data_IF_746571973927
#
_entry.id   IF_746571973927
#
_cell.length_a   1.000
_cell.length_b   1.000
_cell.length_c   1.000
_cell.angle_alpha   90.00
_cell.angle_beta   90.00
_cell.angle_gamma   90.00
#
_symmetry.space_group_name_H-M   'P 1'
#
loop_
_entity.id
_entity.type
_entity.pdbx_description
1 polymer ?
#
# COMPACT_ATOMS: atom_id res chain seq x y z
N UNK A 1 -4.92 14.89 1.78
CA UNK A 1 -3.71 14.31 0.43
C UNK A 1 -5.09 14.03 -0.78
N UNK A 2 -4.49 14.58 -1.95
CA UNK A 2 -5.68 14.71 -2.88
C UNK A 2 -5.64 12.69 -3.95
N UNK A 3 -6.32 12.48 -2.66
CA UNK A 3 -6.26 10.73 -3.28
C UNK A 3 -7.26 10.87 -4.77
N UNK A 4 -7.58 11.15 -5.15
CA UNK A 4 -8.53 11.50 -6.53
C UNK A 4 -7.49 11.68 -7.57
N UNK A 5 -6.39 12.08 -7.53
CA UNK A 5 -5.00 12.27 -8.40
C UNK A 5 -4.12 10.84 -8.19
N UNK A 6 -4.10 10.54 -6.98
CA UNK A 6 -3.39 9.51 -7.28
C UNK A 6 -3.99 7.90 -7.50
N UNK A 7 -5.25 7.95 -6.83
CA UNK A 7 -6.66 7.06 -7.90
C UNK A 7 -6.53 7.25 -9.28
N UNK A 8 -6.21 8.31 -9.66
CA UNK A 8 -6.03 8.70 -11.56
C UNK A 8 -4.89 7.59 -12.00
N UNK A 9 -3.94 8.56 -10.87
CA UNK A 9 -2.52 7.66 -11.64
C UNK A 9 -2.06 6.02 -11.22
N UNK A 10 -3.19 5.87 -10.13
CA UNK A 10 -3.21 4.20 -10.46
C UNK A 10 -3.57 3.64 -11.48
N UNK A 11 -5.12 3.60 -11.64
CA UNK A 11 -5.74 3.57 -12.87
C UNK A 11 -5.20 3.43 -13.76
N UNK A 12 -4.32 4.79 -14.65
CA UNK A 12 -3.38 4.41 -15.83
C UNK A 12 -2.37 3.17 -15.53
N UNK A 13 -1.98 3.02 -14.33
CA UNK A 13 -0.71 2.15 -14.05
C UNK A 13 -1.20 1.15 -14.39
N UNK A 14 -2.81 0.82 -13.88
CA UNK A 14 -3.39 -0.57 -13.78
C UNK A 14 -3.80 -1.35 -15.09
N UNK A 15 -4.47 -0.18 -16.14
CA UNK A 15 -4.91 -0.33 -17.67
C UNK A 15 -3.21 -0.78 -17.89
N UNK A 16 -2.85 -0.35 -17.87
CA UNK A 16 -1.15 0.18 -18.70
C UNK A 16 -0.97 -1.52 -18.55
N UNK A 17 -0.45 -2.23 -16.96
CA UNK A 17 -0.35 -3.48 -17.34
C UNK A 17 -1.26 -4.55 -17.40
N UNK A 18 -2.50 -4.29 -17.65
CA UNK A 18 -3.78 -5.38 -18.42
C UNK A 18 -3.41 -5.28 -19.71
N UNK A 19 -3.12 -4.21 -20.42
CA UNK A 19 -3.19 -4.26 -21.78
C UNK A 19 -1.56 -4.76 -22.27
N UNK A 20 -0.65 -4.29 -21.38
CA UNK A 20 0.88 -4.83 -21.63
C UNK A 20 0.99 -6.50 -21.32
N UNK A 21 0.45 -7.11 -20.36
CA UNK A 21 0.09 -8.07 -20.32
C UNK A 21 -0.71 -9.20 -20.21
N UNK A 22 -1.40 -8.84 -21.61
CA UNK A 22 -2.21 -9.53 -22.15
C UNK A 22 -3.33 -9.86 -20.83
N UNK A 23 -3.82 -9.12 -19.90
CA UNK A 23 -4.57 -10.29 -18.43
C UNK A 23 -6.11 -9.44 -19.03
N UNK A 24 -6.68 -9.08 -20.27
CA UNK A 24 -7.87 -8.51 -20.33
C UNK A 24 -9.13 -9.30 -20.19
N UNK A 25 -10.35 -9.09 -19.27
CA UNK A 25 -10.97 -9.83 -18.78
C UNK A 25 -10.65 -10.85 -17.84
N UNK A 26 -9.59 -10.81 -17.08
CA UNK A 26 -9.30 -11.30 -15.73
C UNK A 26 -9.66 -10.40 -14.75
N UNK A 27 -10.21 -11.37 -13.58
CA UNK A 27 -10.24 -10.81 -12.54
C UNK A 27 -9.43 -10.98 -11.34
N UNK A 28 -8.80 -9.70 -11.18
CA UNK A 28 -7.45 -10.08 -10.27
C UNK A 28 -8.05 -9.81 -8.96
N UNK A 29 -9.16 -9.43 -8.44
CA UNK A 29 -9.40 -8.59 -7.75
C UNK A 29 -8.89 -9.72 -6.03
N UNK A 30 -8.69 -10.94 -6.19
CA UNK A 30 -8.06 -11.87 -5.22
C UNK A 30 -6.40 -12.10 -5.28
N UNK A 31 -6.23 -11.69 -6.39
CA UNK A 31 -4.68 -11.62 -6.40
C UNK A 31 -4.44 -10.38 -5.78
N UNK A 32 -4.74 -9.01 -5.99
CA UNK A 32 -4.72 -7.42 -5.26
C UNK A 32 -4.84 -7.82 -4.00
N UNK A 33 -5.63 -8.00 -3.87
CA UNK A 33 -6.43 -8.40 -1.92
C UNK A 33 -4.55 -8.97 -1.59
N UNK A 34 -4.28 -9.69 -1.99
CA UNK A 34 -3.24 -11.55 -1.48
C UNK A 34 -1.97 -10.05 -1.55
N UNK A 35 -1.71 -9.40 -2.76
CA UNK A 35 -0.56 -8.89 -2.79
C UNK A 35 -0.64 -7.63 -1.21
N UNK A 36 -1.49 -6.71 -1.18
CA UNK A 36 -1.73 -5.83 -0.48
C UNK A 36 -1.25 -6.45 1.10
N UNK A 37 -2.12 -7.83 1.29
CA UNK A 37 -1.63 -8.38 2.41
C UNK A 37 0.05 -8.76 2.69
N UNK A 38 0.57 -9.21 1.69
CA UNK A 38 2.35 -8.98 1.28
C UNK A 38 2.36 -7.67 1.77
N UNK A 39 2.34 -6.74 0.98
CA UNK A 39 2.82 -5.49 1.57
C UNK A 39 2.94 -5.26 2.63
N UNK A 40 1.64 -5.01 3.13
CA UNK A 40 1.48 -5.35 5.04
C UNK A 40 1.78 -5.82 5.42
N UNK A 41 2.52 -7.07 5.62
CA UNK A 41 3.25 -8.00 6.28
C UNK A 41 4.86 -6.71 6.11
N UNK A 42 5.48 -6.88 4.67
CA UNK A 42 6.55 -6.04 4.40
C UNK A 42 6.59 -5.01 5.35
N UNK A 43 5.75 -3.50 5.27
CA UNK A 43 5.33 -2.85 6.07
C UNK A 43 5.79 -3.20 7.89
N UNK A 44 5.30 -4.12 8.43
CA UNK A 44 5.33 -4.18 9.38
C UNK A 44 6.71 -4.88 9.85
N UNK A 45 7.28 -5.08 8.87
CA UNK A 45 8.66 -5.54 8.69
C UNK A 45 9.43 -4.24 9.50
N UNK A 46 9.61 -3.99 8.39
CA UNK A 46 10.23 -2.11 8.50
C UNK A 46 9.23 -1.43 9.43
N UNK A 47 8.58 -1.46 10.12
CA UNK A 47 8.07 -0.87 11.02
C UNK A 47 8.45 -1.17 12.32
N UNK A 48 9.14 -2.74 12.52
CA UNK A 48 9.85 -3.14 13.50
C UNK A 48 9.24 -3.03 15.52
N UNK A 49 7.98 -2.86 15.32
CA UNK A 49 7.23 -2.35 16.59
C UNK A 49 6.73 -3.77 17.60
N UNK A 50 7.11 -5.31 16.67
CA UNK A 50 6.87 -6.91 16.95
C UNK A 50 7.78 -7.11 17.58
N UNK A 51 8.93 -6.48 16.87
CA UNK A 51 10.39 -7.70 17.09
C UNK A 51 10.79 -7.82 18.32
N UNK A 52 10.17 -8.60 19.59
CA UNK A 52 10.55 -8.10 21.26
C UNK A 52 11.43 -8.92 21.38
N UNK A 53 12.89 -9.55 20.43
CA UNK A 53 13.46 -10.40 20.49
C UNK A 53 14.66 -8.69 20.10
N UNK A 54 14.40 -8.17 19.66
CA UNK A 54 15.74 -7.05 19.10
C UNK A 54 15.39 -6.09 19.86
N UNK A 55 16.89 -5.48 20.45
CA UNK A 55 16.77 -3.78 20.86
C UNK A 55 16.56 -2.66 19.89
N UNK A 56 16.40 -2.94 18.58
CA UNK A 56 16.13 -2.13 16.66
C UNK A 56 14.54 -2.55 17.22
N UNK A 57 14.12 -1.68 17.55
CA UNK A 57 12.52 -2.06 17.46
C UNK A 57 12.05 -0.67 17.27
N UNK A 58 12.42 0.39 16.44
CA UNK A 58 11.56 1.12 15.84
C UNK A 58 11.61 1.29 14.49
N UNK A 59 10.72 1.83 13.54
CA UNK A 59 10.77 1.99 12.25
C UNK A 59 11.71 2.17 11.24
N UNK A 60 12.13 1.31 10.77
CA UNK A 60 13.33 1.69 9.87
C UNK A 60 13.20 2.89 8.49
N UNK A 61 13.59 4.33 9.16
CA UNK A 61 13.32 5.93 8.35
C UNK A 61 14.01 6.23 7.43
N UNK A 62 15.53 5.62 7.45
CA UNK A 62 16.61 5.82 6.43
C UNK A 62 17.52 4.61 6.94
N UNK A 63 17.81 4.25 5.38
CA UNK A 63 18.60 3.42 5.17
C UNK A 63 19.82 3.90 3.63
N UNK A 64 20.91 3.55 3.99
CA UNK A 64 21.84 4.24 3.16
C UNK A 64 21.92 3.07 1.86
N UNK A 65 21.54 3.65 0.67
CA UNK A 65 21.70 2.97 -0.68
C UNK A 65 23.53 2.70 -1.02
N UNK A 66 23.94 1.74 -1.17
CA UNK A 66 25.31 1.52 -1.40
C UNK A 66 25.42 0.73 -2.78
N UNK A 67 26.40 1.81 -3.34
CA UNK A 67 26.68 0.96 -4.70
C UNK A 67 27.74 -0.38 -4.74
N UNK A 68 28.44 -0.96 -5.70
CA UNK A 68 28.79 -2.11 -5.70
C UNK A 68 30.08 -2.55 -5.27
N UNK A 69 30.65 -0.92 -4.92
CA UNK A 69 31.69 -1.30 -4.32
C UNK A 69 31.32 -0.68 -2.74
N UNK A 70 30.24 -0.17 -1.77
CA UNK A 70 29.75 -0.20 -0.48
C UNK A 70 30.32 1.19 -0.52
N UNK A 71 29.96 1.72 -1.41
CA UNK A 71 29.72 3.38 -1.15
C UNK A 71 28.18 3.82 -0.79
N UNK A 72 27.93 4.65 -0.16
CA UNK A 72 26.93 5.26 -0.19
C UNK A 72 26.49 5.90 -1.20
N UNK A 73 25.61 6.06 -2.00
CA UNK A 73 25.37 6.66 -2.66
C UNK A 73 23.74 7.76 -3.01
N UNK A 74 23.43 7.28 -1.59
CA UNK A 74 22.13 7.99 -1.42
C UNK A 74 21.03 7.01 -0.15
N UNK A 75 19.57 7.82 0.47
CA UNK A 75 19.65 7.22 1.11
C UNK A 75 18.15 6.71 1.18
N UNK A 76 17.37 5.92 1.64
CA UNK A 76 15.81 5.34 0.97
C UNK A 76 15.59 4.97 2.59
N UNK A 77 13.67 5.59 2.77
CA UNK A 77 13.11 5.72 4.01
C UNK A 77 12.16 4.08 3.63
N UNK A 78 12.83 2.75 3.98
CA UNK A 78 11.97 1.55 4.25
C UNK A 78 10.57 1.58 4.24
N UNK A 79 10.29 2.05 5.63
CA UNK A 79 9.04 2.12 5.90
C UNK A 79 8.45 2.77 4.89
N UNK A 80 8.86 4.12 4.37
CA UNK A 80 7.53 4.57 3.66
C UNK A 80 7.27 4.31 2.33
N UNK A 81 8.55 3.04 1.87
CA UNK A 81 8.44 2.52 0.18
C UNK A 81 7.62 1.01 0.53
N UNK A 82 7.46 0.59 2.09
CA UNK A 82 6.52 -0.46 1.75
C UNK A 82 5.51 0.27 1.62
N UNK A 83 5.12 1.39 3.04
CA UNK A 83 3.97 1.94 3.03
C UNK A 83 3.12 2.55 1.60
N UNK A 84 3.97 2.81 0.94
CA UNK A 84 3.49 3.04 -0.51
C UNK A 84 2.79 2.41 -1.55
N UNK A 85 4.03 0.98 -1.23
CA UNK A 85 3.70 -0.18 -2.23
C UNK A 85 1.71 -1.03 -1.72
N UNK A 86 1.85 -0.77 -0.35
CA UNK A 86 0.43 -1.27 0.13
C UNK A 86 -1.23 -0.13 -0.21
N UNK A 87 -0.46 1.26 -0.52
CA UNK A 87 -1.34 2.11 -1.11
C UNK A 87 -1.60 2.12 -2.45
N UNK A 88 -0.59 1.30 -3.48
CA UNK A 88 -0.79 1.18 -4.38
C UNK A 88 -2.58 0.58 -5.02
N UNK A 89 -2.08 -1.11 -4.09
CA UNK A 89 -2.84 -1.58 -4.05
C UNK A 89 -4.37 -1.55 -3.54
N UNK A 90 -4.27 -0.60 -2.20
CA UNK A 90 -5.56 0.14 -2.11
C UNK A 90 -6.35 0.87 -2.97
N UNK A 91 -5.61 1.61 -3.85
CA UNK A 91 -5.85 2.44 -4.76
C UNK A 91 -6.60 1.48 -5.67
N UNK A 92 -5.86 0.77 -6.05
CA UNK A 92 -6.13 -0.32 -7.45
C UNK A 92 -7.92 -1.05 -6.42
N UNK A 93 -7.77 -1.20 -5.92
CA UNK A 93 -8.98 -2.57 -5.42
C UNK A 93 -9.94 -1.25 -4.95
N UNK A 94 -9.80 0.17 -4.74
CA UNK A 94 -10.88 1.18 -4.46
C UNK A 94 -11.56 1.60 -6.15
N UNK A 95 -10.65 1.79 -6.85
CA UNK A 95 -11.08 1.95 -8.56
C UNK A 95 -11.71 1.12 -8.87
N UNK A 96 -11.65 -0.64 -8.68
CA UNK A 96 -12.59 -1.44 -9.25
C UNK A 96 -13.89 -1.69 -8.33
N UNK A 97 -13.70 -0.82 -7.35
CA UNK A 97 -15.33 -0.77 -6.51
C UNK A 97 -15.98 0.31 -7.16
N UNK A 98 -15.52 1.46 -7.95
CA UNK A 98 -16.29 2.83 -7.83
C UNK A 98 -15.94 3.75 -6.25
N UNK A 99 -14.80 3.55 -5.87
CA UNK A 99 -14.91 4.85 -4.86
C UNK A 99 -14.97 5.59 -5.35
N UNK A 100 -15.64 6.60 -4.24
CA UNK A 100 -15.43 8.53 -4.36
C UNK A 100 -14.57 8.54 -3.45
N UNK A 101 -13.45 9.26 -4.55
CA UNK A 101 -12.06 9.75 -4.16
C UNK A 101 -12.32 10.91 -3.36
N UNK A 102 -13.27 11.90 -3.69
CA UNK A 102 -13.56 13.08 -3.49
C UNK A 102 -14.03 13.07 -1.79
N UNK A 103 -13.86 12.05 -1.39
CA UNK A 103 -14.19 11.90 0.36
C UNK A 103 -13.35 12.26 1.44
N UNK A 104 -13.78 12.47 2.28
CA UNK A 104 -12.93 12.94 3.76
C UNK A 104 -11.57 11.48 3.90
N UNK A 105 -10.98 11.45 2.80
CA UNK A 105 -9.45 10.46 3.15
C UNK A 105 -8.04 11.16 3.48
N UNK A 106 -8.10 11.41 5.03
CA UNK A 106 -6.53 11.68 5.71
C UNK A 106 -5.64 10.52 6.49
N UNK A 107 -4.29 10.80 6.34
CA UNK A 107 -3.55 9.95 7.34
C UNK A 107 -3.76 10.61 8.77
N UNK A 108 -4.07 10.27 9.79
CA UNK A 108 -5.09 10.12 11.05
C UNK A 108 -4.32 9.41 12.06
N UNK A 109 -3.29 10.00 12.78
CA UNK A 109 -2.10 9.57 13.75
C UNK A 109 -3.70 8.75 15.03
N UNK A 110 -4.13 7.85 15.41
CA UNK A 110 -4.67 7.34 16.43
C UNK A 110 -4.47 5.90 17.13
N UNK A 111 -4.52 5.89 18.21
CA UNK A 111 -3.98 4.56 18.84
C UNK A 111 -3.00 3.97 18.33
N UNK A 112 -2.97 2.56 18.61
CA UNK A 112 -0.72 1.98 18.50
C UNK A 112 -0.31 1.27 17.28
N UNK A 113 0.46 0.74 16.80
CA UNK A 113 0.86 0.04 15.74
C UNK A 113 0.32 -1.22 15.74
N UNK A 114 0.57 -2.01 16.79
CA UNK A 114 0.07 -3.24 17.28
C UNK A 114 -1.11 -3.58 16.58
N UNK A 115 -1.95 -2.83 17.07
CA UNK A 115 -3.98 -3.01 16.95
C UNK A 115 -4.25 -2.35 15.22
N UNK A 116 -3.34 -1.82 14.94
CA UNK A 116 -3.80 -0.87 13.68
C UNK A 116 -3.06 -2.55 12.56
N UNK A 117 -2.38 -2.87 12.41
CA UNK A 117 -1.52 -3.72 11.90
C UNK A 117 -2.59 -5.34 12.12
N UNK A 118 -3.67 -5.47 13.03
CA UNK A 118 -3.90 -6.17 13.87
C UNK A 118 -5.85 -6.11 12.90
N UNK A 119 -5.84 -4.91 13.14
CA UNK A 119 -7.12 -4.57 12.35
C UNK A 119 -7.44 -4.62 10.68
N UNK A 120 -6.01 -3.99 10.33
CA UNK A 120 -6.26 -4.32 8.56
C UNK A 120 -5.65 -5.30 8.55
N UNK A 121 -5.32 -6.49 9.07
CA UNK A 121 -5.09 -7.85 8.89
C UNK A 121 -6.44 -8.79 9.03
N UNK A 122 -6.98 -8.17 9.77
CA UNK A 122 -8.38 -9.06 9.94
C UNK A 122 -9.35 -8.87 8.68
N UNK A 123 -9.17 -6.82 8.70
CA UNK A 123 -10.18 -6.42 7.73
C UNK A 123 -9.91 -7.14 6.23
N UNK A 124 -8.43 -7.18 5.51
CA UNK A 124 -8.50 -8.08 4.67
C UNK A 124 -8.26 -9.35 4.16
N UNK A 125 -8.58 -10.08 5.34
CA UNK A 125 -8.67 -11.70 5.39
C UNK A 125 -10.17 -11.85 5.18
N UNK A 126 -11.06 -10.95 5.81
CA UNK A 126 -12.48 -11.00 5.60
C UNK A 126 -12.58 -10.39 4.20
N UNK A 127 -12.04 -9.57 3.47
CA UNK A 127 -12.26 -8.64 2.20
C UNK A 127 -11.97 -9.77 1.08
N UNK A 128 -10.77 -10.67 1.23
CA UNK A 128 -10.92 -12.07 0.53
C UNK A 128 -11.87 -12.55 0.17
N UNK A 129 -11.81 -13.12 2.05
CA UNK A 129 -13.03 -14.07 1.75
C UNK A 129 -14.66 -13.55 1.57
N UNK A 130 -14.91 -12.80 1.77
CA UNK A 130 -16.34 -12.38 1.15
C UNK A 130 -16.33 -11.68 -0.63
N UNK A 131 -15.28 -11.46 -0.90
CA UNK A 131 -14.96 -11.65 -2.44
C UNK A 131 -15.02 -12.78 -3.18
N UNK A 132 -14.63 -13.95 -2.71
CA UNK A 132 -14.57 -15.27 -3.05
C UNK A 132 -16.29 -15.41 -2.89
N UNK A 133 -16.55 -15.17 -1.67
CA UNK A 133 -17.76 -15.73 -1.53
C UNK A 133 -19.20 -15.02 -2.23
N UNK A 134 -18.50 -13.73 -3.19
CA UNK A 134 -19.99 -13.10 -3.47
C UNK A 134 -20.46 -12.42 -2.64
N UNK A 135 -20.40 -12.10 -1.55
CA UNK A 135 -20.30 -11.18 -0.71
C UNK A 135 -20.00 -9.70 -0.68
N UNK A 136 -20.27 -8.85 -1.93
CA UNK A 136 -19.52 -7.77 -2.11
C UNK A 136 -20.22 -6.73 -1.36
N UNK A 137 -20.96 -6.63 -0.49
CA UNK A 137 -21.84 -5.50 0.39
C UNK A 137 -20.47 -5.64 1.51
N UNK A 138 -19.91 -6.88 2.04
CA UNK A 138 -19.42 -6.95 3.06
C UNK A 138 -18.02 -6.66 2.60
N UNK A 139 -17.58 -7.28 1.38
CA UNK A 139 -16.30 -6.85 1.05
C UNK A 139 -15.87 -5.58 0.72
N UNK A 140 -16.91 -4.57 0.23
CA UNK A 140 -16.29 -3.24 -0.11
C UNK A 140 -16.22 -2.30 1.91
N UNK A 141 -17.40 -3.12 2.89
CA UNK A 141 -17.00 -2.53 4.07
C UNK A 141 -15.66 -2.77 4.80
N UNK A 142 -15.47 -4.06 4.45
CA UNK A 142 -13.79 -4.46 4.92
C UNK A 142 -12.99 -4.07 4.02
N UNK A 143 -12.98 -3.98 3.05
CA UNK A 143 -11.80 -2.78 2.59
C UNK A 143 -11.95 -1.66 2.62
N UNK A 144 -13.10 -0.47 2.93
CA UNK A 144 -13.53 0.82 3.90
C UNK A 144 -12.54 0.86 4.94
N UNK A 145 -13.35 -0.18 5.93
CA UNK A 145 -12.58 -0.06 7.50
C UNK A 145 -10.86 -0.43 7.20
N UNK A 146 -10.53 -1.58 6.13
CA UNK A 146 -9.04 -1.99 6.47
C UNK A 146 -8.42 -0.57 5.69
N UNK A 147 -8.92 -0.06 4.53
CA UNK A 147 -8.29 1.58 3.82
C UNK A 147 -8.31 2.31 4.97
N UNK A 148 -9.61 2.85 6.11
CA UNK A 148 -9.47 4.13 6.66
C UNK A 148 -8.29 3.60 8.05
N UNK A 149 -8.22 2.16 8.49
CA UNK A 149 -7.05 1.97 9.44
C UNK A 149 -5.36 1.97 8.64
N UNK A 150 -5.38 1.52 7.13
CA UNK A 150 -4.19 2.04 6.36
C UNK A 150 -3.40 2.86 6.72
N UNK A 151 -5.08 4.23 6.28
CA UNK A 151 -4.48 5.84 5.98
C UNK A 151 -3.98 6.03 7.79
N UNK A 152 -5.01 5.54 9.26
CA UNK A 152 -4.58 6.00 10.06
C UNK A 152 -3.03 5.63 10.70
N UNK A 153 -2.54 3.98 10.05
CA UNK A 153 -1.58 3.68 10.68
C UNK A 153 0.07 4.32 9.38
N UNK A 154 -0.33 4.90 8.71
CA UNK A 154 1.12 6.10 8.12
C UNK A 154 0.71 7.36 8.90
N UNK A 155 -0.72 7.79 9.25
CA UNK A 155 -0.30 8.75 10.88
C UNK A 155 0.67 8.50 11.66
N UNK A 156 0.03 7.09 12.18
CA UNK A 156 1.06 7.03 13.12
C UNK A 156 2.36 6.55 13.57
N UNK A 157 2.75 6.46 11.96
CA UNK A 157 3.87 6.05 11.47
C UNK A 157 4.80 7.85 11.53
N UNK A 158 3.73 8.77 11.29
CA UNK A 158 4.60 9.83 11.53
C UNK A 158 5.25 10.28 9.71
N UNK A 159 4.29 10.03 8.84
CA UNK A 159 4.42 10.51 7.13
C UNK A 159 3.39 11.52 7.44
N UNK A 160 4.02 12.55 6.56
CA UNK A 160 3.28 13.96 6.53
C UNK A 160 2.78 13.49 4.77
N UNK A 161 1.74 14.24 4.79
CA UNK A 161 0.59 13.35 3.05
C UNK A 161 1.80 13.75 1.91
N UNK A 162 2.47 15.02 2.15
CA UNK A 162 4.12 15.07 1.16
C UNK A 162 4.74 14.23 0.97
N UNK A 163 5.08 13.38 1.87
CA UNK A 163 6.03 12.74 1.87
C UNK A 163 5.08 11.45 1.04
N UNK A 164 4.16 10.98 1.59
CA UNK A 164 3.31 10.22 0.79
C UNK A 164 3.07 9.92 -0.50
N UNK A 165 3.00 11.35 -1.05
CA UNK A 165 2.61 11.96 -2.17
C UNK A 165 4.32 11.48 -3.48
N UNK A 166 4.90 12.19 -3.05
CA UNK A 166 6.13 12.53 -3.31
C UNK A 166 6.33 10.78 -3.91
N UNK A 167 6.69 9.51 -2.70
CA UNK A 167 6.92 8.44 -2.90
C UNK A 167 6.08 7.51 -3.64
N UNK A 168 4.59 7.80 -3.41
CA UNK A 168 3.81 7.22 -4.44
C UNK A 168 4.23 7.39 -5.79
N UNK A 169 4.32 9.10 -6.34
CA UNK A 169 4.63 9.06 -7.28
C UNK A 169 5.95 8.94 -8.24
N UNK A 170 6.55 8.43 -6.96
CA UNK A 170 8.23 8.42 -7.76
C UNK A 170 8.27 6.31 -7.80
N UNK A 171 7.14 6.19 -7.26
CA UNK A 171 7.17 4.37 -7.23
C UNK A 171 6.20 4.03 -8.52
N UNK A 172 5.27 4.99 -8.59
CA UNK A 172 3.95 4.74 -10.17
C UNK A 172 4.75 4.77 -11.14
N UNK A 173 5.81 5.95 -10.80
CA UNK A 173 6.70 6.16 -12.71
C UNK A 173 7.76 4.79 -12.62
N UNK A 174 8.36 4.54 -11.32
CA UNK A 174 9.02 3.24 -11.51
C UNK A 174 8.83 2.28 -11.94
N UNK A 175 7.58 2.06 -11.36
CA UNK A 175 6.11 0.94 -12.18
C UNK A 175 6.50 0.99 -13.43
N UNK A 176 6.04 2.03 -13.98
CA UNK A 176 5.77 2.25 -15.35
C UNK A 176 7.07 1.22 -16.34
N UNK A 177 8.28 2.24 -15.75
CA UNK A 177 9.12 1.59 -16.28
C UNK A 177 9.37 0.16 -16.13
N UNK A 178 9.05 0.06 -14.89
CA UNK A 178 9.30 -1.46 -14.90
C UNK A 178 8.85 -2.78 -16.02
N UNK A 179 7.80 -2.20 -16.10
CA UNK A 179 6.69 -2.57 -17.38
C UNK A 179 7.57 -2.40 -18.62
N UNK A 180 7.85 -1.17 -19.27
CA UNK A 180 8.38 -1.42 -20.16
C UNK A 180 10.07 -2.23 -20.52
N UNK A 181 10.52 -2.45 -19.16
CA UNK A 181 12.05 -3.39 -19.55
C UNK A 181 11.60 -4.68 -19.21
N UNK A 182 10.37 -5.07 -19.27
CA UNK A 182 9.82 -6.43 -19.34
C UNK A 182 9.71 -7.41 -18.00
N UNK A 183 9.87 -6.55 -17.17
CA UNK A 183 9.38 -7.35 -15.61
C UNK A 183 7.83 -7.62 -15.93
#
# INVERSE_FOLDING_TARGET
MNFKRLADLQQKLDDYIIEKKELGGQDLTLNIIFALQVEVAELANEARFFKHWSEERKPNMKEPINNVTGGIIGWRNPTLEEYVDGLHFNLSLGNKIGTNWDGDFALRGTGDLMNKFAVINRRLNNAWWNYHDNMIGEYRTNWFFGFTAYLELGGLLGFSEAEVIEAYEKKNAENFRRQESGY
#
